data_IF_791374569541
#
_entry.id   IF_791374569541
#
_cell.length_a   1.000
_cell.length_b   1.000
_cell.length_c   1.000
_cell.angle_alpha   90.00
_cell.angle_beta   90.00
_cell.angle_gamma   90.00
#
_symmetry.space_group_name_H-M   'P 1'
#
loop_
_entity.id
_entity.type
_entity.pdbx_description
1 polymer ?
#
# COMPACT_ATOMS: atom_id res chain seq x y z
N UNK A 1 0.85 -10.89 8.20
CA UNK A 1 -0.54 -10.92 7.20
C UNK A 1 -1.70 -11.96 7.23
N UNK A 2 -0.62 -13.15 7.09
CA UNK A 2 -1.50 -14.59 8.18
C UNK A 2 -2.50 -14.68 9.05
N UNK A 3 -2.59 -13.72 10.05
CA UNK A 3 -3.74 -13.58 10.65
C UNK A 3 -4.89 -12.64 10.21
N UNK A 4 -4.71 -11.68 9.54
CA UNK A 4 -5.96 -11.12 9.29
C UNK A 4 -7.42 -12.41 8.49
N UNK A 5 -8.09 -11.58 8.56
CA UNK A 5 -9.37 -12.58 8.22
C UNK A 5 -9.75 -12.27 6.99
N UNK A 6 -9.82 -13.61 6.41
CA UNK A 6 -10.12 -14.46 5.25
C UNK A 6 -8.89 -13.77 3.97
N UNK A 7 -7.81 -13.85 4.38
CA UNK A 7 -6.59 -12.85 3.61
C UNK A 7 -6.48 -13.63 2.12
N UNK A 8 -6.03 -12.91 0.98
CA UNK A 8 -5.58 -12.84 -0.51
C UNK A 8 -4.88 -12.05 -0.65
N UNK A 9 -3.21 -12.68 -0.63
CA UNK A 9 -2.30 -11.63 -1.06
C UNK A 9 -1.88 -11.89 -2.73
N UNK A 10 -2.28 -10.71 -3.53
CA UNK A 10 -1.70 -10.34 -4.54
C UNK A 10 -0.16 -10.54 -4.14
N UNK A 11 0.78 -11.46 -4.89
CA UNK A 11 1.83 -11.62 -4.69
C UNK A 11 2.93 -11.11 -5.64
N UNK A 12 3.92 -10.11 -5.54
CA UNK A 12 4.66 -9.68 -6.95
C UNK A 12 5.59 -10.24 -6.73
N UNK A 13 6.31 -10.56 -6.10
CA UNK A 13 8.06 -11.14 -5.28
C UNK A 13 8.24 -12.72 -5.40
N UNK A 14 6.99 -13.77 -5.90
CA UNK A 14 7.10 -14.70 -5.41
C UNK A 14 7.31 -15.51 -4.42
N UNK A 15 7.59 -14.77 -3.48
CA UNK A 15 8.16 -15.41 -2.02
C UNK A 15 7.00 -15.85 -1.11
N UNK A 16 6.40 -16.85 -1.40
CA UNK A 16 5.29 -17.62 -0.83
C UNK A 16 5.81 -19.09 0.11
N UNK A 17 7.23 -18.84 0.67
CA UNK A 17 7.57 -19.93 1.12
C UNK A 17 7.32 -20.32 2.64
N UNK A 18 6.57 -19.13 3.37
CA UNK A 18 6.31 -18.61 4.77
C UNK A 18 5.26 -18.27 5.16
N UNK A 19 4.34 -18.53 3.85
CA UNK A 19 2.78 -17.75 4.23
C UNK A 19 2.06 -19.03 4.12
N UNK A 20 0.91 -19.22 5.06
CA UNK A 20 -0.41 -20.28 4.46
C UNK A 20 -1.74 -19.46 4.44
N UNK A 21 -1.82 -18.21 4.07
CA UNK A 21 -2.86 -17.09 3.04
C UNK A 21 -2.87 -17.56 1.96
N UNK A 22 -4.32 -17.67 1.64
CA UNK A 22 -4.24 -17.94 -0.22
C UNK A 22 -3.19 -16.88 -1.32
N UNK A 23 -2.96 -17.26 -2.11
CA UNK A 23 -2.14 -15.86 -2.76
C UNK A 23 -2.61 -16.29 -4.50
N UNK A 24 -2.74 -14.92 -5.24
CA UNK A 24 -2.74 -14.78 -6.78
C UNK A 24 -1.19 -14.19 -7.22
N UNK A 25 -0.32 -15.37 -7.96
CA UNK A 25 0.68 -14.28 -8.36
C UNK A 25 0.60 -13.18 -9.63
N UNK A 26 0.88 -12.10 -9.14
CA UNK A 26 1.41 -10.72 -9.95
C UNK A 26 2.43 -11.15 -10.58
N UNK A 27 2.30 -11.90 -12.33
CA UNK A 27 3.86 -11.66 -12.63
C UNK A 27 3.31 -11.74 -14.30
N UNK A 28 4.34 -11.77 -15.12
CA UNK A 28 4.31 -12.08 -16.62
C UNK A 28 3.91 -13.54 -16.72
N UNK A 29 2.47 -13.38 -17.52
CA UNK A 29 2.03 -14.78 -17.79
C UNK A 29 1.73 -14.68 -19.32
N UNK A 30 1.52 -16.17 -19.95
CA UNK A 30 1.73 -16.43 -21.40
C UNK A 30 0.20 -16.54 -21.72
N UNK A 31 -0.51 -16.04 -22.46
CA UNK A 31 -2.23 -16.80 -23.40
C UNK A 31 -1.61 -17.73 -23.91
N UNK A 32 -1.37 -18.61 -24.59
CA UNK A 32 -0.73 -19.48 -25.59
C UNK A 32 0.27 -19.30 -26.05
N UNK A 33 0.35 -18.09 -27.51
CA UNK A 33 1.87 -17.62 -27.14
C UNK A 33 2.04 -16.06 -27.23
N UNK A 34 1.05 -15.48 -26.46
CA UNK A 34 0.66 -13.72 -26.30
C UNK A 34 1.85 -13.53 -25.16
N UNK A 35 2.05 -12.96 -24.95
CA UNK A 35 2.98 -12.34 -24.00
C UNK A 35 1.91 -11.60 -23.10
N UNK A 36 1.58 -12.13 -21.79
CA UNK A 36 0.90 -10.65 -20.57
C UNK A 36 1.54 -10.09 -19.71
N UNK A 37 1.36 -8.87 -19.61
CA UNK A 37 2.33 -7.94 -18.41
C UNK A 37 1.78 -8.26 -17.31
N UNK A 38 2.53 -8.21 -16.14
CA UNK A 38 2.18 -8.80 -15.00
C UNK A 38 0.89 -7.19 -14.64
N UNK A 39 1.00 -6.50 -14.73
CA UNK A 39 0.21 -5.05 -14.63
C UNK A 39 -0.88 -5.49 -15.14
N UNK A 40 -1.52 -6.21 -16.22
CA UNK A 40 -2.52 -6.47 -16.80
C UNK A 40 -3.07 -7.39 -15.84
N UNK A 41 -1.94 -8.46 -15.61
CA UNK A 41 -3.05 -9.65 -14.47
C UNK A 41 -3.28 -9.02 -13.13
N UNK A 42 -2.12 -7.80 -12.59
CA UNK A 42 -3.15 -7.04 -11.75
C UNK A 42 -3.96 -6.25 -11.79
N UNK A 43 -4.52 -5.46 -13.08
CA UNK A 43 -5.79 -5.40 -13.29
C UNK A 43 -7.18 -5.78 -13.29
N UNK A 44 -6.28 -6.61 -13.78
CA UNK A 44 -7.80 -7.96 -14.56
C UNK A 44 -7.83 -8.78 -12.79
N UNK A 45 -6.92 -9.10 -12.39
CA UNK A 45 -7.31 -9.23 -10.77
C UNK A 45 -8.25 -8.41 -9.90
N UNK A 46 -7.71 -7.48 -10.00
CA UNK A 46 -9.09 -6.18 -9.51
C UNK A 46 -10.43 -6.21 -10.04
N UNK A 47 -10.27 -6.11 -11.42
CA UNK A 47 -11.48 -6.35 -12.40
C UNK A 47 -12.38 -7.76 -11.31
N UNK A 48 -11.52 -8.72 -10.77
CA UNK A 48 -12.48 -10.20 -10.57
C UNK A 48 -12.40 -9.77 -9.02
N UNK A 49 -11.55 -9.11 -8.37
CA UNK A 49 -12.31 -9.19 -7.09
C UNK A 49 -13.60 -8.45 -7.22
N UNK A 50 -13.78 -6.93 -7.84
CA UNK A 50 -14.62 -6.30 -7.83
C UNK A 50 -15.98 -7.29 -7.96
N UNK A 51 -16.20 -8.00 -9.15
CA UNK A 51 -17.70 -8.61 -9.37
C UNK A 51 -17.67 -9.54 -8.20
N UNK A 52 -16.44 -10.34 -7.64
CA UNK A 52 -16.88 -11.31 -6.91
C UNK A 52 -16.68 -11.19 -5.68
N UNK A 53 -16.96 -9.58 -5.12
CA UNK A 53 -16.99 -9.03 -3.86
C UNK A 53 -18.06 -9.59 -2.95
N UNK A 54 -17.99 -9.76 -2.02
CA UNK A 54 -19.17 -10.69 -0.87
C UNK A 54 -19.44 -12.18 -1.53
N UNK A 55 -18.73 -12.72 -2.48
CA UNK A 55 -19.12 -14.11 -2.58
C UNK A 55 -18.14 -15.51 -2.44
N UNK A 56 -16.79 -14.64 -3.48
CA UNK A 56 -15.36 -15.41 -3.14
C UNK A 56 -14.84 -15.68 -1.41
N UNK A 57 -15.14 -14.98 -0.28
CA UNK A 57 -15.38 -15.44 0.74
C UNK A 57 -13.74 -14.86 1.41
N UNK A 58 -12.82 -13.99 0.69
CA UNK A 58 -11.93 -12.99 1.42
C UNK A 58 -12.38 -12.04 2.14
N UNK A 59 -12.03 -11.40 2.89
CA UNK A 59 -12.12 -10.39 3.82
C UNK A 59 -11.32 -9.17 3.61
N UNK A 60 -9.90 -9.84 3.58
CA UNK A 60 -8.50 -8.86 3.44
C UNK A 60 -7.65 -8.87 2.10
N UNK A 61 -7.57 -7.97 1.39
CA UNK A 61 -6.98 -7.98 0.39
C UNK A 61 -5.41 -7.44 0.32
N UNK A 62 -4.68 -8.04 -0.19
CA UNK A 62 -3.16 -7.70 0.53
C UNK A 62 -2.69 -7.50 -0.99
N UNK A 63 -1.62 -6.64 -1.20
CA UNK A 63 -0.78 -6.12 -1.98
C UNK A 63 0.70 -5.89 -1.68
N UNK A 64 1.31 -7.15 -2.04
CA UNK A 64 2.39 -7.50 -1.54
C UNK A 64 3.42 -7.10 -2.79
N UNK A 65 4.26 -6.02 -2.33
CA UNK A 65 5.29 -4.93 -2.76
C UNK A 65 4.62 -4.04 -3.88
N UNK A 66 4.01 -2.99 -3.21
CA UNK A 66 3.69 -2.01 -4.14
C UNK A 66 4.34 -0.94 -5.55
N UNK A 67 5.60 -1.29 -4.73
CA UNK A 67 6.74 -0.90 -5.80
C UNK A 67 6.85 -1.65 -7.35
N UNK A 68 6.79 -3.05 -6.70
CA UNK A 68 7.08 -3.68 -8.00
C UNK A 68 5.64 -3.70 -8.92
N UNK A 69 4.46 -3.20 -8.22
CA UNK A 69 3.36 -3.12 -9.11
C UNK A 69 3.62 -1.61 -9.56
N UNK A 70 3.85 -0.77 -9.42
CA UNK A 70 4.35 0.52 -9.98
C UNK A 70 5.39 0.26 -11.13
N UNK A 71 6.27 -0.55 -11.08
CA UNK A 71 7.35 -0.88 -11.71
C UNK A 71 6.72 -1.91 -12.82
N UNK A 72 5.58 -2.50 -12.95
CA UNK A 72 5.03 -3.51 -13.77
C UNK A 72 4.37 -2.47 -14.47
N UNK A 73 3.48 -1.32 -13.67
CA UNK A 73 2.23 -0.07 -14.31
C UNK A 73 3.82 0.78 -15.65
N UNK A 74 4.98 0.81 -15.34
CA UNK A 74 5.95 1.80 -16.00
C UNK A 74 6.09 0.62 -17.28
N UNK A 75 6.72 -0.59 -17.03
CA UNK A 75 7.21 -1.50 -18.14
C UNK A 75 5.49 -1.59 -19.46
N UNK A 76 4.56 -1.78 -18.57
CA UNK A 76 3.46 -2.15 -19.51
C UNK A 76 2.99 -0.41 -20.19
N UNK A 77 3.16 0.49 -19.21
CA UNK A 77 2.63 2.02 -20.04
C UNK A 77 3.82 1.85 -20.88
N UNK A 78 4.57 1.76 -21.16
CA UNK A 78 6.16 2.01 -22.11
C UNK A 78 5.63 0.94 -23.28
N UNK A 79 5.23 -0.26 -23.35
CA UNK A 79 4.80 -1.23 -24.49
C UNK A 79 3.97 -0.66 -25.16
N UNK A 80 2.47 -0.46 -24.09
CA UNK A 80 1.48 -0.04 -24.24
C UNK A 80 2.00 1.39 -25.47
N UNK A 81 2.69 2.57 -25.16
CA UNK A 81 2.69 3.73 -25.82
C UNK A 81 4.00 3.68 -26.86
N UNK A 82 4.50 2.58 -27.33
CA UNK A 82 5.28 2.00 -27.86
C UNK A 82 6.91 3.04 -27.40
N UNK A 83 7.46 2.94 -26.01
CA UNK A 83 8.07 3.92 -25.59
C UNK A 83 9.49 2.67 -25.46
N UNK A 84 10.81 2.84 -26.10
CA UNK A 84 11.86 2.32 -25.99
C UNK A 84 13.09 2.58 -25.43
N UNK A 85 13.37 4.05 -24.57
CA UNK A 85 14.25 4.48 -23.89
C UNK A 85 13.45 5.52 -23.67
N UNK A 86 13.61 5.81 -22.08
CA UNK A 86 13.01 6.41 -20.90
C UNK A 86 13.26 8.12 -21.56
N UNK A 87 14.05 8.38 -22.35
CA UNK A 87 14.62 9.91 -22.81
C UNK A 87 13.61 10.68 -23.60
N UNK A 88 12.59 9.42 -24.96
CA UNK A 88 11.60 10.12 -25.57
C UNK A 88 10.84 10.59 -25.45
N UNK A 89 10.53 10.31 -24.70
CA UNK A 89 9.31 11.65 -23.98
C UNK A 89 9.14 11.99 -22.38
N UNK A 90 10.21 12.03 -21.66
CA UNK A 90 10.25 11.39 -20.20
C UNK A 90 9.23 12.14 -19.65
N UNK A 91 8.82 13.40 -19.99
CA UNK A 91 7.75 13.98 -18.70
C UNK A 91 6.23 13.49 -18.89
N UNK A 92 6.01 13.68 -20.17
CA UNK A 92 4.39 12.80 -20.81
C UNK A 92 4.34 11.58 -20.50
N UNK A 93 5.41 10.80 -20.59
CA UNK A 93 5.25 9.31 -20.15
C UNK A 93 5.01 9.15 -18.80
N UNK A 94 5.92 9.83 -17.55
CA UNK A 94 5.68 9.69 -16.39
C UNK A 94 4.44 10.17 -15.68
N UNK A 95 3.68 11.38 -16.21
CA UNK A 95 2.48 11.37 -16.03
C UNK A 95 1.35 10.58 -16.63
N UNK A 96 1.51 10.06 -17.19
CA UNK A 96 0.76 8.71 -17.84
C UNK A 96 0.81 7.43 -17.04
N UNK A 97 1.93 7.06 -16.59
CA UNK A 97 2.35 6.06 -15.35
C UNK A 97 1.85 6.38 -14.22
N UNK A 98 1.97 7.54 -13.87
CA UNK A 98 1.33 8.03 -12.78
C UNK A 98 0.07 7.87 -12.40
N UNK A 99 -0.34 8.14 -13.58
CA UNK A 99 -2.17 8.47 -13.64
C UNK A 99 -3.12 6.89 -14.00
N UNK A 100 -2.04 6.57 -14.60
CA UNK A 100 -2.41 4.78 -14.91
C UNK A 100 -2.58 4.02 -13.19
N UNK A 101 -1.12 4.18 -12.61
CA UNK A 101 -0.82 3.64 -11.50
C UNK A 101 -2.23 4.11 -10.51
N UNK A 102 -1.71 5.30 -10.51
CA UNK A 102 -3.01 6.17 -9.00
C UNK A 102 -4.73 5.74 -9.46
N UNK A 103 -4.89 5.59 -10.85
CA UNK A 103 -6.75 4.95 -11.12
C UNK A 103 -6.94 3.72 -10.46
N UNK A 104 -5.68 3.05 -11.31
CA UNK A 104 -5.67 1.90 -11.01
C UNK A 104 -5.81 1.23 -9.30
N UNK A 105 -4.80 1.57 -8.34
CA UNK A 105 -4.82 1.87 -6.91
C UNK A 105 -5.93 2.12 -6.16
N UNK A 106 -6.30 3.14 -6.84
CA UNK A 106 -7.82 4.13 -6.60
C UNK A 106 -9.13 2.92 -6.58
N UNK A 107 -8.65 2.16 -7.81
CA UNK A 107 -9.67 1.56 -7.94
C UNK A 107 -9.72 0.24 -7.12
N UNK A 108 -8.46 -0.64 -6.72
CA UNK A 108 -8.01 -1.34 -5.88
C UNK A 108 -8.77 -0.52 -4.21
N UNK A 109 -8.39 0.35 -3.54
CA UNK A 109 -9.57 0.55 -2.75
C UNK A 109 -10.15 1.33 -2.74
N UNK A 110 -11.31 1.16 -3.63
CA UNK A 110 -12.44 1.45 -3.19
C UNK A 110 -13.81 -0.17 -3.55
N UNK A 111 -12.91 -1.17 -3.34
CA UNK A 111 -13.52 -2.69 -3.74
C UNK A 111 -14.30 -2.84 -2.51
N UNK A 112 -15.58 -3.45 -2.06
CA UNK A 112 -15.99 -3.85 -1.11
C UNK A 112 -15.38 -5.08 -0.09
N UNK A 113 -14.39 -4.85 0.43
CA UNK A 113 -13.53 -5.54 1.30
C UNK A 113 -13.22 -5.10 2.81
N UNK A 114 -13.61 -5.86 3.75
CA UNK A 114 -13.21 -5.41 4.98
C UNK A 114 -11.78 -4.55 5.00
N UNK A 115 -11.02 -4.96 4.85
CA UNK A 115 -9.69 -4.92 4.65
C UNK A 115 -8.96 -4.51 3.28
N UNK A 116 -8.04 -3.60 3.02
CA UNK A 116 -7.06 -3.12 2.00
C UNK A 116 -5.75 -3.07 2.63
N UNK A 117 -4.80 -3.94 2.38
CA UNK A 117 -3.19 -3.98 2.57
C UNK A 117 -2.49 -3.79 1.67
N UNK A 118 -1.63 -2.41 2.06
CA UNK A 118 -0.57 -2.09 0.71
C UNK A 118 0.86 -2.42 1.55
N UNK A 119 1.73 -3.59 0.95
CA UNK A 119 2.67 -3.70 1.69
C UNK A 119 3.87 -2.92 0.74
N UNK A 120 5.06 -2.47 1.53
CA UNK A 120 6.07 -2.09 0.53
C UNK A 120 7.45 -2.04 1.52
N UNK A 121 8.66 -1.70 0.64
CA UNK A 121 9.85 -2.18 1.23
C UNK A 121 10.19 -0.94 1.87
N UNK A 122 10.95 -0.91 3.38
CA UNK A 122 11.53 0.13 3.64
C UNK A 122 13.10 0.88 2.32
N UNK A 123 12.95 2.05 1.87
CA UNK A 123 14.06 2.99 1.34
C UNK A 123 15.20 3.53 2.09
N UNK A 124 16.48 2.94 2.53
CA UNK A 124 16.81 4.36 3.55
C UNK A 124 18.41 4.83 3.03
N UNK A 125 18.11 4.72 1.94
CA UNK A 125 19.56 5.29 0.92
C UNK A 125 19.74 6.41 0.83
N UNK A 126 18.25 7.29 0.89
CA UNK A 126 18.75 8.49 1.04
C UNK A 126 18.64 9.83 2.16
N UNK A 127 20.10 10.15 2.03
CA UNK A 127 19.90 11.29 3.12
C UNK A 127 19.39 12.23 2.91
N UNK A 128 18.50 13.47 3.91
CA UNK A 128 18.15 14.28 4.00
C UNK A 128 19.14 15.09 4.81
N UNK A 129 19.52 16.75 3.78
CA UNK A 129 20.31 17.79 5.06
C UNK A 129 18.81 18.25 5.49
N UNK A 130 19.08 18.38 6.78
CA UNK A 130 18.26 19.28 7.84
C UNK A 130 19.10 20.77 7.52
N UNK A 131 18.15 21.82 8.03
CA UNK A 131 18.41 23.54 7.70
C UNK A 131 20.02 23.36 8.73
N UNK A 132 20.02 22.96 9.96
CA UNK A 132 21.66 22.58 10.54
C UNK A 132 22.91 22.18 9.45
N UNK A 133 22.42 21.89 8.52
CA UNK A 133 23.45 21.36 7.98
C UNK A 133 23.30 19.26 8.01
N UNK A 134 23.01 19.04 9.04
CA UNK A 134 22.73 17.66 9.37
C UNK A 134 22.34 16.59 8.46
N UNK A 135 23.16 15.69 7.48
CA UNK A 135 22.64 14.66 7.29
C UNK A 135 21.81 13.28 8.52
N UNK A 136 20.66 13.54 8.02
CA UNK A 136 19.93 12.26 8.34
C UNK A 136 19.32 11.58 7.45
N UNK A 137 19.45 10.11 7.41
CA UNK A 137 19.09 9.05 6.75
C UNK A 137 17.22 9.26 6.49
N UNK A 138 16.48 9.27 5.74
CA UNK A 138 15.19 8.75 5.50
C UNK A 138 14.62 7.73 5.69
N UNK A 139 13.44 7.45 6.16
CA UNK A 139 13.05 6.37 6.36
C UNK A 139 11.92 6.39 5.38
N UNK A 140 11.43 5.64 4.53
CA UNK A 140 10.25 6.13 3.00
C UNK A 140 10.07 4.65 2.76
N UNK A 141 9.17 4.35 2.12
CA UNK A 141 8.58 3.44 1.18
C UNK A 141 9.26 3.42 -0.15
N UNK A 142 10.05 2.18 -0.64
CA UNK A 142 10.93 2.14 -1.63
C UNK A 142 9.89 2.76 -2.99
N UNK A 143 9.18 3.65 -2.80
CA UNK A 143 8.58 4.80 -4.34
C UNK A 143 8.50 5.66 -4.31
N UNK A 144 8.53 6.36 -5.27
CA UNK A 144 8.76 7.54 -5.76
C UNK A 144 7.82 8.24 -4.90
N UNK A 145 8.40 9.38 -4.16
CA UNK A 145 7.96 10.42 -3.22
C UNK A 145 6.06 10.71 -3.66
N UNK A 146 6.20 10.93 -4.65
CA UNK A 146 4.70 11.65 -5.32
C UNK A 146 3.96 11.14 -5.17
N UNK A 147 3.97 9.84 -5.65
CA UNK A 147 2.86 8.47 -5.79
C UNK A 147 2.92 7.86 -4.22
N UNK A 148 3.98 8.02 -3.16
CA UNK A 148 3.83 7.18 -1.94
C UNK A 148 3.13 8.63 -1.01
N UNK A 149 2.98 10.15 -1.63
CA UNK A 149 1.97 10.90 -0.98
C UNK A 149 0.92 10.56 -1.24
N UNK A 150 0.22 10.37 -2.63
CA UNK A 150 -0.94 10.37 -3.09
C UNK A 150 -1.79 8.95 -2.76
N UNK A 151 -0.45 8.07 -2.37
CA UNK A 151 -1.60 6.78 -1.79
C UNK A 151 -1.45 6.89 -0.51
N UNK A 152 -0.68 7.56 0.17
CA UNK A 152 -0.86 7.99 1.60
C UNK A 152 -2.03 8.81 2.01
N UNK A 153 -2.39 9.37 1.07
CA UNK A 153 -3.87 10.32 1.32
C UNK A 153 -5.36 9.11 1.42
N UNK A 154 -4.82 8.24 0.49
CA UNK A 154 -6.04 7.03 0.34
C UNK A 154 -6.38 5.79 1.23
N UNK A 155 -5.10 5.85 2.32
CA UNK A 155 -5.15 4.64 3.06
C UNK A 155 -5.80 5.28 4.47
N UNK A 156 -6.29 4.64 5.57
CA UNK A 156 -6.35 4.93 6.67
C UNK A 156 -4.92 5.61 7.54
N UNK A 157 -4.36 4.84 7.36
CA UNK A 157 -3.02 4.52 8.46
C UNK A 157 -1.83 4.56 7.68
N UNK A 158 -1.16 4.55 7.86
CA UNK A 158 0.71 4.66 7.01
C UNK A 158 0.93 3.48 8.65
N UNK A 159 1.51 2.48 8.52
CA UNK A 159 2.60 2.22 9.56
C UNK A 159 3.84 1.11 9.30
N UNK A 160 4.79 1.36 9.87
CA UNK A 160 6.45 1.11 10.06
C UNK A 160 6.17 -0.18 10.23
N UNK A 161 6.50 -1.27 10.42
CA UNK A 161 7.27 -2.13 10.64
C UNK A 161 8.80 -2.22 11.23
N UNK A 162 8.87 -2.24 12.41
CA UNK A 162 10.32 -2.12 13.19
C UNK A 162 10.94 -3.70 14.08
N UNK A 163 12.12 -4.14 13.77
CA UNK A 163 12.44 -5.25 14.39
C UNK A 163 13.46 -4.51 15.80
N UNK A 164 13.54 -4.11 16.74
CA UNK A 164 13.88 -4.04 17.89
C UNK A 164 15.40 -4.96 17.89
N UNK A 165 16.35 -4.67 18.68
CA UNK A 165 17.38 -5.93 18.60
C UNK A 165 17.34 -6.57 19.85
N UNK A 166 16.27 -6.78 20.76
CA UNK A 166 15.96 -8.05 21.47
C UNK A 166 14.73 -9.01 20.87
N UNK A 167 14.12 -8.22 19.52
CA UNK A 167 13.87 -9.34 18.53
C UNK A 167 12.53 -8.97 18.42
N UNK A 168 11.89 -7.94 19.57
CA UNK A 168 10.69 -7.60 19.44
C UNK A 168 10.37 -6.57 18.17
N UNK A 169 8.74 -7.26 17.87
CA UNK A 169 8.40 -6.52 16.51
C UNK A 169 7.15 -5.99 16.46
N UNK A 170 7.18 -4.90 16.34
CA UNK A 170 5.85 -3.64 16.69
C UNK A 170 5.96 -2.96 15.16
N UNK A 171 4.19 -2.36 15.04
CA UNK A 171 4.24 -1.25 14.28
C UNK A 171 3.87 0.21 14.46
N UNK A 172 4.52 1.12 13.96
CA UNK A 172 5.24 2.52 14.53
C UNK A 172 4.08 3.15 13.10
N UNK A 173 3.54 4.10 14.27
CA UNK A 173 2.72 5.06 13.44
C UNK A 173 3.10 6.67 13.36
N UNK A 174 4.63 6.86 14.26
CA UNK A 174 5.33 8.05 14.16
C UNK A 174 5.55 8.84 12.94
N UNK A 175 5.26 9.63 12.49
CA UNK A 175 5.90 10.61 11.03
C UNK A 175 6.27 11.62 11.94
N UNK A 176 7.65 11.81 10.97
CA UNK A 176 8.46 13.53 11.19
C UNK A 176 9.27 12.85 10.10
N UNK A 177 10.00 14.47 10.10
CA UNK A 177 10.68 15.59 9.13
C UNK A 177 11.88 13.93 8.38
N UNK A 178 12.05 13.09 8.94
CA UNK A 178 12.97 11.75 8.74
C UNK A 178 11.69 10.45 8.35
N UNK A 179 10.96 10.20 8.77
CA UNK A 179 9.55 9.28 9.05
C UNK A 179 8.78 9.55 8.49
N UNK A 180 8.50 8.69 6.85
CA UNK A 180 6.87 9.21 6.20
C UNK A 180 6.05 8.16 6.71
N UNK A 181 4.83 8.88 6.90
CA UNK A 181 3.86 8.36 7.26
C UNK A 181 2.50 9.11 6.72
N UNK A 182 1.50 8.88 7.33
CA UNK A 182 0.15 9.59 6.36
C UNK A 182 -0.92 8.92 6.98
N UNK A 183 -1.95 9.02 6.57
CA UNK A 183 -3.40 8.04 6.93
C UNK A 183 -4.48 8.96 6.84
N UNK A 184 -5.38 8.71 6.96
CA UNK A 184 -6.84 9.33 7.41
C UNK A 184 -7.10 9.50 8.91
N UNK A 185 -6.53 8.70 9.47
CA UNK A 185 -7.07 8.32 11.16
C UNK A 185 -6.23 9.60 11.90
N UNK A 186 -7.26 10.28 12.72
CA UNK A 186 -7.06 11.30 13.97
C UNK A 186 -6.78 10.39 14.74
N UNK A 187 -6.34 11.21 16.08
CA UNK A 187 -6.21 11.30 17.05
C UNK A 187 -6.05 10.05 17.84
N UNK A 188 -5.39 9.20 17.08
CA UNK A 188 -4.09 7.69 17.81
C UNK A 188 -3.15 8.64 18.66
N UNK A 189 -3.67 8.40 20.16
CA UNK A 189 -2.36 8.74 20.87
C UNK A 189 -1.35 7.06 21.50
N UNK A 190 -1.99 6.37 20.55
CA UNK A 190 -0.59 5.08 20.37
C UNK A 190 0.14 5.39 19.44
N UNK A 191 1.27 5.44 19.78
CA UNK A 191 2.51 5.64 18.57
C UNK A 191 2.69 4.42 18.11
N UNK A 192 3.33 3.69 18.77
CA UNK A 192 3.16 1.74 18.74
C UNK A 192 2.78 1.06 19.39
N UNK A 193 2.59 -0.02 18.51
CA UNK A 193 2.13 -1.38 18.78
C UNK A 193 2.57 -2.66 18.44
N UNK A 194 2.45 -4.01 19.60
CA UNK A 194 2.79 -5.02 18.88
C UNK A 194 2.65 -5.56 17.64
N UNK A 195 3.75 -6.13 16.68
CA UNK A 195 3.35 -6.48 15.31
C UNK A 195 2.03 -7.54 15.27
N UNK A 196 0.77 -7.34 15.64
CA UNK A 196 -0.11 -7.92 15.80
C UNK A 196 -1.70 -7.26 15.15
N UNK A 197 -2.77 -8.29 14.75
CA UNK A 197 -3.55 -7.55 13.86
C UNK A 197 -4.74 -7.28 15.32
N UNK A 198 -4.94 -8.15 15.99
CA UNK A 198 -5.63 -7.31 17.15
C UNK A 198 -5.57 -6.35 17.61
N UNK A 199 -4.16 -5.56 17.89
CA UNK A 199 -3.49 -4.86 18.61
C UNK A 199 -3.69 -3.67 17.30
N UNK A 200 -3.74 -4.07 15.65
CA UNK A 200 -4.06 -2.73 15.07
C UNK A 200 -5.38 -2.20 15.02
N UNK A 201 -6.76 -3.60 15.16
CA UNK A 201 -8.11 -3.59 15.40
C UNK A 201 -8.16 -2.24 16.32
N UNK A 202 -7.63 -2.56 17.58
CA UNK A 202 -8.22 -1.70 18.91
C UNK A 202 -7.41 -0.15 18.46
N UNK A 203 -6.59 -0.12 17.54
CA UNK A 203 -6.42 1.28 17.32
C UNK A 203 -7.01 1.88 16.37
N UNK A 204 -7.99 1.35 15.16
CA UNK A 204 -8.76 1.55 15.10
C UNK A 204 -10.15 1.89 15.65
N UNK A 205 -10.70 0.97 16.68
CA UNK A 205 -11.73 1.20 17.79
C UNK A 205 -11.25 2.37 18.35
N UNK A 206 -10.08 3.00 19.24
CA UNK A 206 -9.71 4.35 19.45
C UNK A 206 -10.23 4.86 18.65
N UNK A 207 -9.91 4.96 17.26
CA UNK A 207 -10.50 6.22 16.64
C UNK A 207 -11.49 6.42 15.85
N UNK A 208 -12.50 5.21 16.01
CA UNK A 208 -13.70 5.08 15.61
C UNK A 208 -14.80 5.65 16.80
N UNK A 209 -14.53 5.21 17.94
CA UNK A 209 -15.33 5.66 19.09
C UNK A 209 -15.07 7.31 19.15
N UNK A 210 -14.13 7.67 18.86
CA UNK A 210 -13.63 9.37 19.53
C UNK A 210 -14.47 10.32 18.02
N UNK A 211 -14.86 9.37 17.06
CA UNK A 211 -16.02 9.99 16.02
C UNK A 211 -17.24 9.98 16.62
N UNK A 212 -17.50 8.85 17.21
CA UNK A 212 -18.77 8.28 17.46
C UNK A 212 -19.29 9.55 18.70
N UNK A 213 -18.57 9.86 19.65
CA UNK A 213 -18.41 11.01 20.70
C UNK A 213 -18.77 11.99 20.05
N UNK A 214 -17.95 12.07 19.24
CA UNK A 214 -18.06 13.50 18.56
C UNK A 214 -19.61 13.94 17.97
N UNK A 215 -20.46 12.93 17.67
CA UNK A 215 -21.50 13.07 17.09
C UNK A 215 -22.61 12.85 17.72
N UNK A 216 -22.48 12.43 18.61
CA UNK A 216 -23.46 12.26 19.70
C UNK A 216 -23.21 14.06 20.71
N UNK A 217 -22.16 14.46 20.54
CA UNK A 217 -22.07 15.80 21.45
C UNK A 217 -23.00 16.78 20.36
N UNK A 218 -22.52 16.84 19.14
CA UNK A 218 -23.46 17.55 18.17
C UNK A 218 -24.90 17.52 17.99
N UNK A 219 -25.31 16.47 18.14
CA UNK A 219 -26.61 16.05 18.25
C UNK A 219 -27.34 16.53 19.49
N UNK A 220 -26.74 17.06 20.86
CA UNK A 220 -27.61 17.06 21.98
C UNK A 220 -27.18 18.82 21.81
N UNK A 221 -26.63 19.57 21.29
CA UNK A 221 -26.36 20.96 21.47
C UNK A 221 -27.34 21.54 20.21
N UNK A 222 -28.01 20.35 19.80
CA UNK A 222 -29.47 20.83 18.02
C UNK A 222 -30.56 20.87 19.42
#
# INVERSE_FOLDING_TARGET
MDKAPAPLNLNTDGNIQFVTMQFVPIKDTMEGRQHVLAWKNFKDAINELEKTSGENGFKTIIVDLLEDTYESCRLYMYDKLGITHESDDSFRAWDKVRTEFLSTIRKLMNLDYENIVLISHEDTSKDITKKSGDKITAIKPNIAEKVANKVAGMVDIVARVVVEEDGTRTLNFKANEVVFGGGRLKNISTTQIPLDWNELCKVYDEANNFFANINEVIQYDK
#
